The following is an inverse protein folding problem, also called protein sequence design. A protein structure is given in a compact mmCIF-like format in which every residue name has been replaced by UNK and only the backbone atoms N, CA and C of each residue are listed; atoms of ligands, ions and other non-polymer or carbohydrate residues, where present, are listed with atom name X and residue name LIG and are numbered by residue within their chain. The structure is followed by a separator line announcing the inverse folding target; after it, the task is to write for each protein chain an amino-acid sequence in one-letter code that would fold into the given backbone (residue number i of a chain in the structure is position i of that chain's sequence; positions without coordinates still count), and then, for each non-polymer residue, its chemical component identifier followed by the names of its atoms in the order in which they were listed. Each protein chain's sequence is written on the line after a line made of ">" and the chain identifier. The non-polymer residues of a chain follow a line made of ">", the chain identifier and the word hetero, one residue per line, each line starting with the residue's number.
data_IF_838419067903
#
_entry.id   IF_838419067903
#
_cell.length_a   1.000
_cell.length_b   1.000
_cell.length_c   1.000
_cell.angle_alpha   90.00
_cell.angle_beta   90.00
_cell.angle_gamma   90.00
#
_symmetry.space_group_name_H-M   'P 1'
#
loop_
_entity.id
_entity.type
_entity.pdbx_description
1 polymer ?
#
# COMPACT_ATOMS: atom_id res chain seq x y z
N UNK A 1 -12.01 -23.48 2.29
CA UNK A 1 -11.80 -22.68 0.86
C UNK A 1 -12.51 -21.50 0.15
N UNK A 2 -13.67 -21.85 0.57
CA UNK A 2 -14.55 -20.49 -0.46
C UNK A 2 -14.51 -18.90 0.21
N UNK A 3 -14.51 -18.70 1.96
CA UNK A 3 -14.35 -17.85 2.49
C UNK A 3 -13.29 -16.84 2.11
N UNK A 4 -11.67 -18.14 2.21
CA UNK A 4 -10.51 -17.13 1.74
C UNK A 4 -10.61 -16.77 0.21
N UNK A 5 -11.13 -17.30 -0.81
CA UNK A 5 -11.12 -16.62 -1.95
C UNK A 5 -12.42 -15.15 -2.00
N UNK A 6 -13.37 -15.56 -1.11
CA UNK A 6 -14.53 -14.17 -1.57
C UNK A 6 -13.56 -12.94 -0.39
N UNK A 7 -12.49 -13.03 0.88
CA UNK A 7 -11.28 -12.28 0.90
C UNK A 7 -10.37 -11.67 -0.10
N UNK A 8 -9.73 -12.69 -0.55
CA UNK A 8 -8.73 -12.21 -1.51
C UNK A 8 -9.16 -11.14 -2.48
N UNK A 9 -10.61 -11.20 -3.38
CA UNK A 9 -11.73 -10.59 -4.38
C UNK A 9 -11.41 -9.44 -3.53
N UNK A 10 -11.93 -9.28 -2.59
CA UNK A 10 -12.25 -7.59 -1.75
C UNK A 10 -10.74 -6.95 -1.97
N UNK A 11 -9.69 -8.00 -1.32
CA UNK A 11 -8.17 -7.27 -1.16
C UNK A 11 -7.61 -7.01 -2.32
N UNK A 12 -7.92 -7.71 -3.98
CA UNK A 12 -7.54 -7.32 -4.74
C UNK A 12 -8.23 -6.19 -5.56
N UNK A 13 -9.83 -6.19 -5.24
CA UNK A 13 -10.43 -5.28 -5.70
C UNK A 13 -10.11 -3.41 -4.64
N UNK A 14 -9.45 -3.60 -3.40
CA UNK A 14 -8.59 -2.36 -2.94
C UNK A 14 -7.41 -2.30 -3.66
N UNK A 15 -6.88 -3.50 -3.58
CA UNK A 15 -5.13 -3.00 -4.43
C UNK A 15 -5.39 -2.31 -5.85
N UNK A 16 -6.39 -2.81 -6.38
CA UNK A 16 -6.69 -1.79 -7.80
C UNK A 16 -6.98 -0.53 -7.88
N UNK A 17 -8.11 -0.35 -6.77
CA UNK A 17 -8.65 0.86 -6.23
C UNK A 17 -7.76 1.50 -5.95
N UNK A 18 -7.05 1.33 -5.22
CA UNK A 18 -5.70 1.92 -4.69
C UNK A 18 -4.79 2.78 -5.85
N UNK A 19 -4.05 1.89 -6.81
CA UNK A 19 -3.14 1.86 -7.89
C UNK A 19 -4.20 2.96 -8.97
N UNK A 20 -5.50 2.97 -8.88
CA UNK A 20 -5.91 3.70 -10.18
C UNK A 20 -5.84 4.82 -9.02
N UNK A 21 -6.15 5.15 -7.93
CA UNK A 21 -5.58 6.46 -6.86
C UNK A 21 -4.88 6.90 -6.66
N UNK A 22 -3.96 6.23 -7.07
CA UNK A 22 -2.13 6.80 -6.81
C UNK A 22 -1.61 7.24 -7.76
N UNK A 23 -2.49 7.01 -9.10
CA UNK A 23 -1.97 7.54 -10.34
C UNK A 23 -2.68 8.72 -10.55
N UNK A 24 -4.06 8.74 -10.34
CA UNK A 24 -5.02 9.70 -10.23
C UNK A 24 -4.15 10.68 -9.48
N UNK A 25 -3.90 10.94 -8.20
CA UNK A 25 -3.29 11.57 -7.40
C UNK A 25 -1.82 11.82 -7.81
N UNK A 26 -1.17 11.46 -8.70
CA UNK A 26 0.17 11.77 -9.51
C UNK A 26 -0.44 12.39 -11.00
N UNK A 27 -1.47 12.66 -11.03
CA UNK A 27 -2.15 12.87 -12.83
C UNK A 27 -2.57 14.59 -12.96
N UNK A 28 -2.08 15.24 -13.77
CA UNK A 28 -2.64 16.72 -13.93
C UNK A 28 -4.42 17.00 -14.32
N UNK A 29 -4.85 15.54 -13.65
CA UNK A 29 -6.41 16.02 -14.03
C UNK A 29 -7.17 16.39 -12.81
N UNK A 30 -6.45 16.55 -11.19
CA UNK A 30 -7.13 16.65 -10.23
C UNK A 30 -5.97 17.47 -9.58
N UNK A 31 -6.42 19.16 -9.23
CA UNK A 31 -5.22 20.00 -8.88
C UNK A 31 -5.74 19.91 -7.71
N UNK A 32 -4.65 19.40 -6.46
CA UNK A 32 -4.48 19.40 -5.15
C UNK A 32 -3.85 20.51 -4.96
N UNK A 33 -4.34 21.21 -3.16
CA UNK A 33 -3.15 22.11 -3.07
C UNK A 33 -1.75 21.21 -2.14
N UNK A 34 -1.00 21.64 -2.86
CA UNK A 34 0.52 21.86 -2.97
C UNK A 34 0.54 20.49 -1.97
N UNK A 35 0.53 20.83 -0.29
CA UNK A 35 0.94 20.52 0.47
C UNK A 35 0.37 18.72 0.54
N UNK A 36 -0.74 18.75 -0.09
CA UNK A 36 -1.79 18.11 0.07
C UNK A 36 -0.96 16.39 -1.20
N UNK A 37 -0.30 17.69 -2.72
CA UNK A 37 -0.53 16.72 -3.82
C UNK A 37 0.67 15.80 -3.32
N UNK A 38 1.61 16.33 -2.89
CA UNK A 38 2.77 16.36 -2.54
C UNK A 38 2.94 14.56 -1.88
N UNK A 39 2.34 14.34 -0.63
CA UNK A 39 2.36 13.67 0.17
C UNK A 39 0.57 12.29 -0.11
N UNK A 40 0.08 12.39 -0.95
CA UNK A 40 -1.44 11.77 -0.67
C UNK A 40 -1.17 10.67 -1.55
N UNK A 41 -0.20 10.74 -3.17
CA UNK A 41 -0.01 9.58 -3.66
C UNK A 41 1.31 8.52 -2.88
N UNK A 42 1.45 9.21 -1.95
CA UNK A 42 2.53 8.47 -0.96
C UNK A 42 2.08 7.36 0.25
N UNK A 43 0.72 8.34 0.88
CA UNK A 43 -0.24 7.54 1.62
C UNK A 43 -0.81 6.15 0.92
N UNK A 44 -1.55 6.73 -0.37
CA UNK A 44 -1.71 5.87 -0.69
C UNK A 44 -1.58 4.39 -1.73
N UNK A 45 -0.44 4.92 -1.36
CA UNK A 45 1.01 4.10 -1.88
C UNK A 45 0.97 2.91 -1.43
N UNK A 46 0.98 3.34 0.33
CA UNK A 46 1.72 2.81 1.41
C UNK A 46 0.26 1.77 1.74
N UNK A 47 -0.90 2.36 1.48
CA UNK A 47 -2.26 1.38 1.43
C UNK A 47 -1.95 0.16 0.77
N UNK A 48 -1.85 0.72 -0.38
CA UNK A 48 -1.67 -0.38 -1.44
C UNK A 48 -0.76 -1.46 -1.00
N UNK A 49 0.58 -1.15 -0.28
CA UNK A 49 1.38 -2.36 -0.04
C UNK A 49 0.71 -2.86 1.19
N UNK A 50 0.05 -2.25 2.31
CA UNK A 50 -0.95 -3.13 2.83
C UNK A 50 -1.65 -4.53 2.01
N UNK A 51 -2.41 -3.73 1.24
CA UNK A 51 -3.16 -4.68 0.42
C UNK A 51 -2.88 -5.54 -0.17
N UNK A 52 -1.85 -5.38 -0.54
CA UNK A 52 -0.90 -6.25 -1.17
C UNK A 52 0.02 -8.03 -0.53
N UNK A 53 -0.30 -7.61 0.71
CA UNK A 53 0.36 -8.60 2.01
C UNK A 53 -1.13 -8.85 2.37
N UNK A 54 -2.32 -8.32 2.33
CA UNK A 54 -3.82 -9.22 2.52
C UNK A 54 -3.85 -10.09 1.15
N UNK A 55 -3.94 -10.06 0.31
CA UNK A 55 -4.32 -10.89 -0.96
C UNK A 55 -3.15 -11.96 -0.39
N UNK A 56 -2.44 -11.99 -0.02
CA UNK A 56 -1.06 -13.17 -0.20
C UNK A 56 -1.59 -13.78 0.97
N UNK A 57 -1.67 -13.25 2.30
CA UNK A 57 -2.49 -14.18 3.17
C UNK A 57 -3.38 -13.38 4.37
N UNK A 58 -4.78 -13.79 3.10
CA UNK A 58 -5.96 -12.75 3.73
C UNK A 58 -6.83 -13.15 5.02
N UNK A 59 -5.98 -14.60 5.71
CA UNK A 59 -6.78 -14.81 6.98
C UNK A 59 -5.82 -14.41 7.60
N UNK A 60 -4.67 -13.90 7.88
CA UNK A 60 -3.71 -13.34 8.78
C UNK A 60 -3.76 -12.31 9.46
N UNK A 61 -3.20 -12.47 10.47
CA UNK A 61 -3.18 -11.43 11.37
C UNK A 61 -3.42 -9.88 11.29
N UNK A 62 -4.20 -8.84 11.39
CA UNK A 62 -3.71 -7.66 10.49
C UNK A 62 -2.34 -6.64 11.09
N UNK A 63 -2.23 -7.22 12.12
CA UNK A 63 -1.29 -7.00 12.64
C UNK A 63 0.04 -7.27 12.01
N UNK A 64 0.04 -8.28 11.17
CA UNK A 64 1.22 -8.92 10.82
C UNK A 64 1.52 -8.69 9.18
N UNK A 65 -0.23 -7.96 8.41
CA UNK A 65 0.39 -7.47 7.36
C UNK A 65 0.81 -5.59 7.17
N UNK A 66 0.29 -5.53 8.63
CA UNK A 66 0.75 -4.09 8.93
C UNK A 66 2.17 -3.48 9.28
N UNK A 67 2.86 -4.57 9.83
CA UNK A 67 4.12 -4.55 9.85
C UNK A 67 5.17 -4.81 8.64
N UNK A 68 4.56 -5.99 8.14
CA UNK A 68 4.99 -6.75 6.63
C UNK A 68 5.24 -5.32 5.53
N UNK A 69 3.87 -4.52 5.70
CA UNK A 69 3.79 -3.13 4.80
C UNK A 69 4.95 -2.34 5.50
N UNK A 70 5.05 -1.80 6.60
CA UNK A 70 5.91 -1.00 7.17
C UNK A 70 7.38 -0.90 6.56
N UNK A 71 7.81 -2.60 6.99
CA UNK A 71 8.78 -3.04 6.99
C UNK A 71 9.24 -3.09 5.27
N UNK A 72 8.75 -3.31 4.74
CA UNK A 72 8.76 -3.24 3.10
C UNK A 72 9.00 -2.18 2.97
N UNK A 73 7.86 -1.05 3.01
CA UNK A 73 8.13 0.13 2.73
C UNK A 73 9.17 0.83 2.65
N UNK A 74 9.82 0.91 4.34
CA UNK A 74 10.81 1.45 4.50
C UNK A 74 11.92 0.78 4.22
N UNK A 75 12.17 -0.40 3.68
CA UNK A 75 13.23 -1.31 3.53
C UNK A 75 13.29 -0.59 1.67
N UNK A 76 12.13 -0.27 0.82
CA UNK A 76 12.74 -0.04 -0.64
C UNK A 76 13.07 1.77 -0.23
N UNK A 77 12.75 2.84 1.12
CA UNK A 77 13.14 4.09 1.00
C UNK A 77 14.39 3.82 1.26
N UNK A 78 14.51 2.83 2.13
CA UNK A 78 16.17 2.77 2.61
C UNK A 78 16.69 2.32 1.28
N UNK A 79 16.90 1.41 0.55
CA UNK A 79 17.42 1.09 -0.43
C UNK A 79 17.83 2.30 -1.96
N UNK A 80 16.90 3.57 -1.53
CA UNK A 80 17.50 4.90 -1.94
C UNK A 80 18.83 5.08 -1.73
N UNK A 81 18.99 5.00 -0.59
CA UNK A 81 20.27 5.41 -0.03
C UNK A 81 21.48 4.73 -0.84
N UNK A 82 21.34 3.50 -0.95
CA UNK A 82 22.22 2.98 -1.67
C UNK A 82 22.24 3.02 -3.08
N UNK A 83 23.61 4.24 -3.34
CA UNK A 83 24.02 4.32 -4.64
C UNK A 83 24.53 2.73 -5.51
N UNK A 84 24.31 1.98 -5.76
CA UNK A 84 24.91 1.12 -6.32
C UNK A 84 24.77 0.80 -7.71
N UNK A 85 25.51 0.75 -8.80
CA UNK A 85 25.41 0.73 -10.53
C UNK A 85 24.29 -0.38 -10.56
N UNK A 86 24.12 -1.48 -9.85
CA UNK A 86 23.47 -2.58 -10.51
C UNK A 86 22.06 -1.93 -10.17
N UNK A 87 21.71 -1.44 -9.01
CA UNK A 87 20.28 -1.13 -8.26
C UNK A 87 19.81 0.36 -8.60
N UNK A 88 20.84 1.31 -9.20
CA UNK A 88 20.13 2.20 -10.59
C UNK A 88 19.43 1.91 -11.83
N UNK A 89 20.62 0.86 -12.50
CA UNK A 89 19.63 -0.14 -13.90
C UNK A 89 18.66 -0.72 -13.47
N UNK A 90 17.92 -1.31 -12.17
CA UNK A 90 16.93 -2.08 -11.91
C UNK A 90 15.78 -0.64 -11.80
N UNK A 91 16.42 0.17 -11.01
CA UNK A 91 15.61 1.96 -11.47
C UNK A 91 15.33 2.71 -12.85
N UNK A 92 16.03 2.36 -13.38
CA UNK A 92 15.54 2.72 -14.63
C UNK A 92 15.00 2.21 -15.74
N UNK A 93 14.77 0.70 -15.13
CA UNK A 93 13.22 0.00 -16.16
C UNK A 93 12.41 0.86 -15.91
N UNK A 94 11.63 0.50 -16.74
CA UNK A 94 10.10 1.31 -16.76
C UNK A 94 8.89 0.77 -15.55
N UNK A 95 8.19 2.04 -15.18
CA UNK A 95 7.89 1.71 -13.52
C UNK A 95 8.42 0.99 -12.56
N UNK A 96 9.58 0.66 -12.31
CA UNK A 96 10.19 0.77 -11.54
C UNK A 96 10.68 1.74 -10.48
N UNK A 97 10.86 2.49 -11.28
CA UNK A 97 11.23 4.23 -10.51
C UNK A 97 9.85 4.59 -9.59
N UNK A 98 8.65 4.21 -10.17
CA UNK A 98 7.44 4.38 -9.47
C UNK A 98 7.04 3.70 -8.52
N UNK A 99 7.65 2.45 -8.45
CA UNK A 99 7.59 1.71 -7.35
C UNK A 99 8.59 1.91 -6.20
N UNK A 100 10.14 2.11 -6.57
CA UNK A 100 11.24 2.56 -5.72
C UNK A 100 11.23 3.70 -5.17
N UNK A 101 10.40 4.42 -5.87
CA UNK A 101 10.50 6.47 -5.40
C UNK A 101 11.89 6.70 -5.89
N UNK A 102 11.96 8.09 -5.91
CA UNK A 102 13.38 8.69 -6.21
C UNK A 102 13.67 9.54 -4.78
N UNK A 103 14.68 8.86 -4.26
CA UNK A 103 15.73 9.80 -3.27
C UNK A 103 14.65 9.76 -1.74
N UNK A 104 15.94 9.77 -0.66
CA UNK A 104 15.21 9.37 0.38
C UNK A 104 14.48 10.85 1.26
N UNK A 105 13.59 10.05 1.68
CA UNK A 105 12.90 11.09 2.31
C UNK A 105 12.08 11.05 3.72
N UNK A 106 12.40 11.88 4.70
CA UNK A 106 12.08 11.11 6.01
C UNK A 106 10.55 11.93 6.22
N UNK A 107 9.30 12.54 5.56
CA UNK A 107 8.41 12.78 5.33
C UNK A 107 7.39 11.61 4.48
N UNK A 108 8.28 10.77 3.47
CA UNK A 108 7.28 9.78 2.99
C UNK A 108 7.17 8.69 4.31
N UNK A 109 8.55 8.21 5.06
CA UNK A 109 8.36 7.17 6.33
C UNK A 109 6.72 7.71 7.28
N UNK A 110 6.41 9.23 6.96
CA UNK A 110 5.09 9.36 8.30
C UNK A 110 4.18 9.12 7.25
N UNK A 111 4.51 9.71 5.92
CA UNK A 111 3.05 8.87 5.09
C UNK A 111 2.55 7.56 4.95
N UNK A 112 3.51 6.96 5.12
CA UNK A 112 3.84 5.66 4.94
C UNK A 112 2.89 4.69 6.38
N UNK A 113 3.39 4.88 7.61
CA UNK A 113 3.02 4.52 8.64
C UNK A 113 1.64 5.45 8.79
N UNK A 114 1.00 6.34 8.17
CA UNK A 114 -0.33 6.88 7.86
C UNK A 114 -1.36 5.90 6.67
N UNK A 115 -0.45 5.69 5.52
CA UNK A 115 -1.34 5.23 4.89
C UNK A 115 -1.48 3.63 5.06
N UNK A 116 -0.50 2.83 5.84
CA UNK A 116 -0.45 1.34 6.65
C UNK A 116 -1.79 1.82 7.31
N UNK A 117 -1.88 2.70 8.21
CA UNK A 117 -2.73 2.84 9.45
C UNK A 117 -3.94 2.55 8.92
N UNK A 118 -4.34 3.96 8.31
CA UNK A 118 -5.57 3.52 7.46
C UNK A 118 -6.03 2.53 6.86
N UNK A 119 -4.97 1.67 5.86
CA UNK A 119 -5.18 0.40 5.49
C UNK A 119 -5.61 -0.57 6.68
N UNK A 120 -5.02 -0.80 7.40
CA UNK A 120 -5.23 -1.47 8.70
C UNK A 120 -6.55 -1.17 9.42
N UNK A 121 -6.65 0.04 9.46
CA UNK A 121 -8.29 0.40 10.16
C UNK A 121 -9.61 -0.16 9.46
N UNK A 122 -9.46 0.09 8.22
CA UNK A 122 -10.26 -0.32 7.10
C UNK A 122 -10.55 -1.72 7.06
N UNK A 123 -9.48 -2.51 6.92
CA UNK A 123 -9.72 -3.98 6.90
C UNK A 123 -10.07 -4.59 8.40
N UNK A 124 -9.67 -4.26 9.33
CA UNK A 124 -10.30 -4.60 10.23
C UNK A 124 -11.86 -3.88 10.54
N UNK A 125 -12.32 -2.92 9.99
CA UNK A 125 -13.57 -2.36 10.58
C UNK A 125 -14.78 -2.98 9.28
N UNK A 126 -13.88 -2.98 8.27
CA UNK A 126 -15.26 -2.98 7.15
C UNK A 126 -15.00 -4.19 6.52
N UNK A 127 -13.63 -5.28 6.07
CA UNK A 127 -13.41 -6.29 5.54
C UNK A 127 -13.64 -7.71 6.23
N UNK A 128 -12.71 -7.71 7.85
CA UNK A 128 -12.78 -8.83 8.16
C UNK A 128 -14.15 -8.84 9.37
N UNK A 129 -14.06 -7.71 10.05
CA UNK A 129 -15.39 -7.56 10.84
C UNK A 129 -16.82 -8.47 9.90
N UNK A 130 -16.78 -7.72 8.42
CA UNK A 130 -18.08 -8.19 7.69
C UNK A 130 -18.11 -9.96 7.47
N UNK A 131 -17.18 -10.65 7.33
CA UNK A 131 -16.78 -11.75 7.06
C UNK A 131 -16.97 -12.85 8.25
N UNK A 132 -16.29 -12.52 9.50
CA UNK A 132 -17.24 -13.09 10.80
C UNK A 132 -18.08 -13.21 10.90
N UNK A 133 -19.04 -11.89 11.31
CA UNK A 133 -20.25 -11.51 11.29
C UNK A 133 -20.96 -12.42 9.98
N UNK A 134 -20.97 -12.07 9.30
CA UNK A 134 -21.92 -13.57 8.51
C UNK A 134 -21.08 -14.84 8.31
N UNK A 135 -20.40 -15.35 8.85
CA UNK A 135 -19.92 -16.12 9.00
C UNK A 135 -20.74 -16.92 10.39
N UNK A 136 -20.94 -16.04 11.50
CA UNK A 136 -22.06 -16.71 12.69
C UNK A 136 -23.27 -16.46 12.54
N UNK A 137 -23.77 -15.78 11.10
CA UNK A 137 -25.40 -15.62 10.42
C UNK A 137 -25.68 -17.13 10.18
N UNK A 138 -24.97 -18.07 9.32
CA UNK A 138 -25.29 -19.04 8.85
C UNK A 138 -24.92 -20.60 10.42
#
# INVERSE_FOLDING_TARGET
>A
MKTKNKLRIKYIICFTVAIIAGLLSRSDFVDFPQCIDDHLGDIIWAGMVYFMFAVLRPLGSGQWKMLAAICFSFSVECSQLITAGWLEAIRDLPGMRLVLGYGFKFSDLICYIIGVGMAFLLDQHFILRKSQVRAMKY
#
